data_IF_194274899302
#
_entry.id   IF_194274899302
#
_cell.length_a   1.000
_cell.length_b   1.000
_cell.length_c   1.000
_cell.angle_alpha   90.00
_cell.angle_beta   90.00
_cell.angle_gamma   90.00
#
_symmetry.space_group_name_H-M   'P 1'
#
loop_
_entity.id
_entity.type
_entity.pdbx_description
1 polymer ?
#
# COMPACT_ATOMS: atom_id res chain seq x y z
N UNK A 1 -5.56 10.53 -45.95
CA UNK A 1 -6.34 9.19 -45.50
C UNK A 1 -5.62 9.23 -44.31
N UNK A 2 -6.60 8.98 -43.04
CA UNK A 2 -6.10 9.22 -41.94
C UNK A 2 -5.01 8.48 -40.73
N UNK A 3 -4.59 8.87 -40.41
CA UNK A 3 -3.97 8.47 -38.85
C UNK A 3 -4.67 7.77 -38.16
N UNK A 4 -4.36 6.69 -37.62
CA UNK A 4 -5.45 5.95 -35.62
C UNK A 4 -4.39 4.82 -35.85
N UNK A 5 -4.10 4.82 -34.38
CA UNK A 5 -3.72 3.59 -33.26
C UNK A 5 -2.68 3.12 -33.52
N UNK A 6 -1.80 4.11 -32.28
CA UNK A 6 -1.03 3.39 -31.53
C UNK A 6 -0.72 4.22 -30.46
N UNK A 7 -1.70 4.62 -29.64
CA UNK A 7 -1.68 5.83 -28.36
C UNK A 7 -2.77 5.45 -27.47
N UNK A 8 -3.56 4.26 -27.23
CA UNK A 8 -4.45 4.02 -26.40
C UNK A 8 -3.67 3.54 -25.08
N UNK A 9 -2.64 2.54 -24.96
CA UNK A 9 -2.22 1.76 -24.16
C UNK A 9 -1.22 2.43 -23.18
N UNK A 10 -0.16 3.30 -23.58
CA UNK A 10 0.14 4.39 -22.89
C UNK A 10 -0.43 5.30 -21.77
N UNK A 11 -1.70 5.77 -21.77
CA UNK A 11 -2.55 6.51 -21.17
C UNK A 11 -3.40 5.70 -20.24
N UNK A 12 -3.25 4.39 -19.93
CA UNK A 12 -4.48 3.80 -18.92
C UNK A 12 -3.18 3.71 -17.65
N UNK A 13 -2.06 2.99 -18.23
CA UNK A 13 -1.10 2.98 -17.09
C UNK A 13 -0.46 4.40 -16.17
N UNK A 14 -0.41 5.41 -16.84
CA UNK A 14 -0.28 6.53 -16.53
C UNK A 14 -1.54 7.54 -15.51
N UNK A 15 -2.53 7.15 -15.47
CA UNK A 15 -3.57 6.76 -14.74
C UNK A 15 -3.48 6.31 -13.57
N UNK A 16 -3.21 4.90 -13.65
CA UNK A 16 -3.49 4.18 -12.90
C UNK A 16 -2.53 3.99 -11.63
N UNK A 17 -1.48 4.72 -12.20
CA UNK A 17 0.18 4.97 -11.36
C UNK A 17 -0.17 6.31 -11.00
N UNK A 18 -1.28 7.35 -10.68
CA UNK A 18 -1.22 8.39 -10.79
C UNK A 18 -2.31 8.21 -9.28
N UNK A 19 -3.17 7.68 -9.25
CA UNK A 19 -4.09 7.53 -8.44
C UNK A 19 -3.40 6.93 -6.66
N UNK A 20 -2.46 6.31 -6.90
CA UNK A 20 -1.23 5.75 -6.03
C UNK A 20 -0.37 6.37 -5.48
N UNK A 21 0.10 7.49 -6.48
CA UNK A 21 1.16 8.50 -6.33
C UNK A 21 0.06 9.57 -5.35
N UNK A 22 -1.21 9.89 -5.86
CA UNK A 22 -1.81 10.74 -4.85
C UNK A 22 -2.46 10.50 -3.38
N UNK A 23 -3.02 9.15 -3.54
CA UNK A 23 -2.96 8.35 -1.68
C UNK A 23 -1.24 8.26 -1.33
N UNK A 24 -0.22 8.27 -1.98
CA UNK A 24 0.69 8.35 -1.13
C UNK A 24 1.29 9.49 -0.74
N UNK A 25 0.56 10.83 -1.30
CA UNK A 25 0.92 12.25 -1.23
C UNK A 25 -0.35 12.77 -0.05
N UNK A 26 -0.82 12.06 -0.05
CA UNK A 26 -1.80 12.11 1.48
C UNK A 26 -1.47 11.68 2.94
N UNK A 27 -1.90 12.05 4.06
CA UNK A 27 -1.61 12.09 5.26
C UNK A 27 -2.43 10.70 5.12
N UNK A 28 -1.40 9.29 5.48
CA UNK A 28 -2.34 8.39 6.18
C UNK A 28 -2.26 8.02 7.39
N UNK A 29 -2.91 6.79 8.29
CA UNK A 29 -3.27 6.86 9.39
C UNK A 29 -1.81 6.22 9.94
N UNK A 30 -1.58 6.45 11.61
CA UNK A 30 -0.51 5.73 12.04
C UNK A 30 -1.29 4.30 12.39
N UNK A 31 -0.17 3.34 11.92
CA UNK A 31 -0.30 1.92 12.60
C UNK A 31 -0.46 1.97 13.56
N UNK A 32 -1.88 0.98 13.96
CA UNK A 32 -2.10 0.76 15.20
C UNK A 32 -1.44 0.40 16.11
N UNK A 33 -1.49 1.04 17.62
CA UNK A 33 -0.54 0.54 18.40
C UNK A 33 -0.41 -1.07 18.76
N UNK A 34 -1.54 -1.68 18.80
CA UNK A 34 -1.39 -3.13 19.07
C UNK A 34 -0.69 -3.14 18.44
N UNK A 35 -0.79 -3.32 16.87
CA UNK A 35 0.07 -4.06 15.55
C UNK A 35 1.60 -3.82 16.02
N UNK A 36 1.31 -2.59 16.15
CA UNK A 36 3.05 -2.18 16.27
C UNK A 36 3.46 -2.88 17.53
N UNK A 37 3.51 -2.84 19.01
CA UNK A 37 3.48 -3.61 19.76
C UNK A 37 3.46 -5.43 19.71
N UNK A 38 2.81 -5.80 18.68
CA UNK A 38 2.90 -6.80 18.14
C UNK A 38 3.82 -7.23 17.48
N UNK A 39 4.09 -6.64 16.29
CA UNK A 39 5.20 -7.12 15.35
C UNK A 39 6.78 -6.14 14.98
N UNK A 40 6.72 -5.22 15.86
CA UNK A 40 7.64 -4.78 15.97
C UNK A 40 8.77 -5.50 16.33
N UNK A 41 8.77 -6.38 17.73
CA UNK A 41 9.59 -7.06 18.44
C UNK A 41 9.89 -8.78 17.20
N UNK A 42 8.99 -9.11 16.39
CA UNK A 42 9.10 -10.02 15.52
C UNK A 42 10.19 -9.27 14.03
N UNK A 43 10.16 -8.50 13.78
CA UNK A 43 11.02 -7.59 13.09
C UNK A 43 11.75 -7.22 12.95
N UNK A 44 12.07 -6.96 14.17
CA UNK A 44 13.42 -5.85 14.95
C UNK A 44 13.66 -4.81 14.62
N UNK A 45 12.67 -4.03 14.03
CA UNK A 45 12.12 -2.78 13.30
C UNK A 45 11.36 -1.91 13.91
N UNK A 46 11.63 -0.62 14.28
CA UNK A 46 10.01 0.07 14.56
C UNK A 46 9.51 0.12 12.93
N UNK A 47 7.62 0.63 13.70
CA UNK A 47 6.59 0.38 12.46
C UNK A 47 6.24 1.98 12.45
N UNK A 48 6.44 2.84 13.72
CA UNK A 48 5.98 4.13 13.82
C UNK A 48 6.11 5.18 12.70
N UNK A 49 7.01 4.70 12.05
CA UNK A 49 6.46 6.03 10.67
C UNK A 49 5.70 5.28 9.28
N UNK A 50 5.20 4.32 9.34
CA UNK A 50 4.09 3.55 8.62
C UNK A 50 3.08 4.09 9.34
N UNK A 51 2.74 4.61 7.32
CA UNK A 51 1.46 5.13 7.43
C UNK A 51 0.58 4.11 6.60
N UNK A 52 -1.11 3.71 7.24
CA UNK A 52 -1.91 3.08 6.49
C UNK A 52 -2.86 3.67 5.65
N UNK A 53 -2.94 3.66 4.61
CA UNK A 53 -4.10 4.03 4.39
C UNK A 53 -5.09 2.98 3.50
N UNK A 54 -7.07 3.74 4.16
CA UNK A 54 -7.73 2.51 3.72
C UNK A 54 -9.01 3.36 3.55
N UNK A 55 -8.88 4.72 3.30
CA UNK A 55 -9.83 4.87 2.47
C UNK A 55 -10.37 4.44 0.74
N UNK A 56 -11.36 5.44 0.29
CA UNK A 56 -11.91 4.92 -0.52
C UNK A 56 -11.02 5.35 -1.76
N UNK A 57 -9.89 6.45 -1.89
CA UNK A 57 -9.04 6.46 -2.64
C UNK A 57 -7.38 5.58 -2.40
N UNK A 58 -7.45 4.92 -1.12
CA UNK A 58 -6.78 4.14 -1.30
C UNK A 58 -7.09 2.42 -2.21
N UNK A 59 -8.71 2.32 -1.84
CA UNK A 59 -9.24 1.14 -2.43
C UNK A 59 -9.32 1.40 -3.51
N UNK A 60 -9.32 2.16 -4.52
CA UNK A 60 -9.01 2.65 -5.85
C UNK A 60 -8.05 2.47 -6.43
N UNK A 61 -6.82 2.82 -5.29
CA UNK A 61 -5.36 2.96 -6.11
C UNK A 61 -5.51 1.36 -6.28
N UNK A 62 -5.47 0.82 -4.59
CA UNK A 62 -5.20 -0.86 -5.24
C UNK A 62 -6.15 -1.59 -5.80
N UNK A 63 -6.91 -1.39 -6.67
CA UNK A 63 -7.85 -1.97 -7.42
C UNK A 63 -6.98 -2.27 -8.72
N UNK A 64 -6.87 -0.76 -9.42
CA UNK A 64 -5.92 -0.30 -10.25
C UNK A 64 -4.78 -1.74 -10.12
N UNK A 65 -4.19 -1.74 -9.03
CA UNK A 65 -2.69 -3.04 -9.21
C UNK A 65 -3.23 -4.30 -9.22
N UNK A 66 -4.90 -4.44 -9.08
CA UNK A 66 -5.52 -6.12 -9.20
C UNK A 66 -5.07 -6.39 -7.38
N UNK A 67 -5.09 -6.00 -6.71
CA UNK A 67 -3.94 -5.97 -5.43
C UNK A 67 -5.19 -5.80 -3.83
N UNK A 68 -5.06 -6.52 -3.14
CA UNK A 68 -6.16 -6.41 -1.55
C UNK A 68 -5.01 -5.17 -0.74
N UNK A 69 -3.64 -5.72 -0.98
CA UNK A 69 -2.84 -4.40 -0.41
C UNK A 69 -1.69 -4.34 -0.84
N UNK A 70 -0.77 -3.20 -0.80
CA UNK A 70 0.27 -2.93 -1.27
C UNK A 70 1.63 -2.18 -0.40
N UNK A 71 2.29 -2.38 -0.55
CA UNK A 71 3.86 -1.19 0.58
C UNK A 71 4.62 -0.52 -0.71
N UNK A 72 4.21 0.66 -0.45
CA UNK A 72 5.93 1.37 -0.84
C UNK A 72 6.34 2.52 0.32
N UNK A 73 7.52 1.96 0.29
CA UNK A 73 8.46 2.81 1.25
C UNK A 73 7.78 2.76 2.93
N UNK A 74 7.03 3.73 3.31
CA UNK A 74 6.81 3.53 4.88
C UNK A 74 5.06 3.75 4.57
N UNK A 75 4.70 3.25 3.38
CA UNK A 75 3.08 3.86 3.14
C UNK A 75 2.70 2.23 2.74
N UNK A 76 1.49 2.15 3.45
CA UNK A 76 0.67 0.64 2.97
C UNK A 76 -0.23 1.02 2.56
N UNK A 77 -0.86 0.90 1.37
CA UNK A 77 -2.74 1.30 0.74
C UNK A 77 -3.45 -0.75 1.13
N UNK A 78 -4.08 -0.53 1.85
CA UNK A 78 -5.34 -1.65 1.90
C UNK A 78 -6.69 -1.38 0.84
N UNK A 79 -6.93 -2.28 0.42
CA UNK A 79 -8.46 -2.15 -0.24
C UNK A 79 -9.48 -2.38 0.49
N UNK A 80 -10.73 -1.96 0.20
CA UNK A 80 -12.01 -2.32 1.31
C UNK A 80 -12.51 -2.93 2.13
N UNK A 81 -12.15 -2.88 2.99
CA UNK A 81 -12.28 -3.91 3.98
C UNK A 81 -11.50 -5.04 4.45
N UNK A 82 -10.35 -4.76 3.73
CA UNK A 82 -8.68 -5.63 3.73
C UNK A 82 -7.99 -5.48 5.15
N UNK A 83 -8.01 -3.65 5.79
CA UNK A 83 -7.97 -3.26 6.89
C UNK A 83 -8.63 -3.63 8.01
N UNK A 84 -8.47 -5.01 8.73
CA UNK A 84 -9.14 -5.66 9.42
C UNK A 84 -7.92 -6.45 10.48
N UNK A 85 -7.02 -5.64 11.68
CA UNK A 85 -6.08 -6.16 12.27
C UNK A 85 -6.36 -6.84 13.28
N UNK A 86 -7.75 -6.41 13.53
CA UNK A 86 -8.08 -7.91 14.61
C UNK A 86 -8.62 -9.10 14.37
N UNK A 87 -8.56 -9.68 12.64
CA UNK A 87 -8.90 -10.83 12.58
C UNK A 87 -7.26 -11.66 11.90
N UNK A 88 -7.52 -12.80 11.86
CA UNK A 88 -6.35 -13.77 11.30
C UNK A 88 -5.63 -13.36 9.73
N UNK A 89 -6.59 -12.67 9.06
CA UNK A 89 -6.79 -12.62 7.24
C UNK A 89 -6.15 -11.58 6.97
N UNK A 90 -6.66 -10.48 8.30
CA UNK A 90 -6.21 -8.96 7.79
C UNK A 90 -4.43 -8.60 8.83
N UNK A 91 -4.49 -9.38 9.77
CA UNK A 91 -3.44 -9.41 10.30
C UNK A 91 -2.20 -10.31 9.22
N UNK A 92 -2.79 -10.91 8.87
CA UNK A 92 -1.41 -11.84 8.04
C UNK A 92 -1.34 -10.49 6.87
N UNK A 93 -2.44 -10.08 6.04
CA UNK A 93 -1.94 -9.42 5.56
C UNK A 93 -1.03 -8.24 5.66
N UNK A 94 -1.34 -7.62 6.57
CA UNK A 94 -0.38 -6.70 7.05
C UNK A 94 0.94 -6.89 7.44
N UNK A 95 0.94 -8.41 7.68
CA UNK A 95 2.32 -8.65 8.11
C UNK A 95 3.30 -9.18 7.40
N UNK A 96 2.23 -9.41 6.21
CA UNK A 96 3.05 -9.54 4.47
C UNK A 96 3.48 -8.19 3.60
N UNK A 97 2.32 -7.26 3.86
CA UNK A 97 2.78 -6.05 3.83
C UNK A 97 4.13 -5.23 4.00
N UNK A 98 4.17 -5.74 5.24
CA UNK A 98 4.87 -4.38 6.82
C UNK A 98 6.30 -5.58 6.19
N UNK A 99 6.42 -6.75 6.01
CA UNK A 99 7.36 -7.51 5.66
C UNK A 99 8.29 -6.91 4.34
N UNK A 100 7.64 -6.25 3.23
CA UNK A 100 7.51 -5.65 2.29
C UNK A 100 8.55 -4.16 2.49
N UNK A 101 8.10 -3.36 3.65
CA UNK A 101 8.69 -2.37 3.78
C UNK A 101 10.12 -2.55 4.00
N UNK A 102 9.77 -3.41 5.21
CA UNK A 102 11.29 -3.99 5.79
C UNK A 102 12.40 -4.40 4.73
N UNK A 103 11.98 -5.29 3.69
CA UNK A 103 12.64 -5.19 2.96
C UNK A 103 12.97 -4.08 1.71
N UNK A 104 12.51 -3.05 1.49
CA UNK A 104 12.76 -1.81 0.86
C UNK A 104 13.68 -1.02 1.68
N UNK A 105 13.52 -1.21 3.15
CA UNK A 105 14.88 -0.21 3.37
C UNK A 105 16.20 -0.64 3.87
N UNK A 106 16.18 -2.10 3.68
CA UNK A 106 17.27 -2.98 3.23
C UNK A 106 17.87 -2.71 1.99
N UNK A 107 16.77 -2.66 1.31
CA UNK A 107 17.28 -2.29 -0.65
C UNK A 107 17.78 -1.38 -0.70
N UNK A 108 17.76 -0.06 0.11
CA UNK A 108 17.72 1.46 0.00
C UNK A 108 19.31 1.69 0.60
N UNK A 109 20.02 0.82 1.97
CA UNK A 109 20.81 1.07 2.30
C UNK A 109 22.74 0.47 1.72
#
# INVERSE_FOLDING_TARGET
MNTKQHRRHQRDTELETGHALEVLERPGEALDAGVRELLEPRFGHSFADVRVHSDAAAARAADEFDARAFAVGQNIVMNTGEYAPDTPQGLSLLTHELTHTVQQRGARG
#
